data_IF_233372483984
#
_entry.id   IF_233372483984
#
_cell.length_a   1.000
_cell.length_b   1.000
_cell.length_c   1.000
_cell.angle_alpha   90.00
_cell.angle_beta   90.00
_cell.angle_gamma   90.00
#
_symmetry.space_group_name_H-M   'P 1'
#
loop_
_entity.id
_entity.type
_entity.pdbx_description
1 polymer ?
#
# COMPACT_ATOMS: atom_id res chain seq x y z
N UNK A 1 1.00 17.34 -11.55
CA UNK A 1 0.50 15.95 -11.12
C UNK A 1 0.46 15.56 -9.99
N UNK A 2 0.20 15.37 -9.15
CA UNK A 2 0.21 14.03 -7.76
C UNK A 2 0.89 12.87 -8.20
N UNK A 3 2.15 12.28 -7.40
CA UNK A 3 3.00 11.32 -7.86
C UNK A 3 1.93 10.16 -7.05
N UNK A 4 1.47 9.17 -7.11
CA UNK A 4 0.75 7.96 -7.01
C UNK A 4 1.51 6.56 -6.88
N UNK A 5 2.16 6.31 -5.78
CA UNK A 5 2.77 4.96 -5.61
C UNK A 5 1.03 3.81 -5.90
N UNK A 6 1.31 2.83 -6.46
CA UNK A 6 -0.07 1.73 -6.57
C UNK A 6 0.92 0.43 -6.89
N UNK A 7 0.34 -0.69 -5.33
CA UNK A 7 0.70 -1.71 -6.45
C UNK A 7 0.70 -2.39 -7.85
N UNK A 8 1.91 -3.13 -8.19
CA UNK A 8 1.62 -3.11 -9.26
C UNK A 8 0.54 -4.00 -10.33
N UNK A 9 -0.08 -5.07 -9.24
CA UNK A 9 -0.91 -5.83 -10.17
C UNK A 9 -2.29 -5.07 -9.81
N UNK A 10 -2.68 -4.23 -9.41
CA UNK A 10 -3.73 -3.24 -9.61
C UNK A 10 -3.27 -2.32 -10.80
N UNK A 11 -2.30 -1.95 -11.65
CA UNK A 11 -2.32 -1.40 -12.98
C UNK A 11 -2.35 -2.48 -13.92
N UNK A 12 -2.65 -3.58 -13.89
CA UNK A 12 -2.87 -4.64 -15.30
C UNK A 12 -1.70 -5.77 -14.82
N UNK A 13 -0.96 -5.15 -14.33
CA UNK A 13 0.61 -6.25 -14.29
C UNK A 13 0.02 -7.80 -13.92
N UNK A 14 0.37 -8.73 -14.84
CA UNK A 14 -0.17 -9.98 -14.68
C UNK A 14 1.65 -10.49 -13.40
N UNK A 15 1.46 -10.29 -12.23
CA UNK A 15 2.64 -10.42 -11.20
C UNK A 15 1.74 -11.07 -10.23
N UNK A 16 0.49 -11.57 -9.97
CA UNK A 16 0.67 -12.56 -9.08
C UNK A 16 0.60 -13.57 -9.21
N UNK A 17 0.19 -14.66 -8.00
CA UNK A 17 0.51 -16.22 -8.34
C UNK A 17 -0.35 -16.65 -9.07
N UNK A 18 -1.76 -16.14 -9.03
CA UNK A 18 -2.29 -16.56 -10.29
C UNK A 18 -2.62 -15.98 -11.60
N UNK A 19 -1.48 -15.20 -12.10
CA UNK A 19 -1.30 -14.44 -13.31
C UNK A 19 -2.28 -12.87 -13.43
N UNK A 20 -3.10 -12.77 -12.57
CA UNK A 20 -4.30 -11.88 -12.83
C UNK A 20 -3.76 -10.38 -12.10
N UNK A 21 -4.02 -9.73 -13.10
CA UNK A 21 -3.81 -8.31 -12.79
C UNK A 21 -5.13 -7.40 -12.89
N UNK A 22 -5.80 -6.09 -12.55
CA UNK A 22 -6.62 -5.43 -12.30
C UNK A 22 -6.16 -4.02 -12.56
N UNK A 23 -7.44 -3.06 -13.80
CA UNK A 23 -6.69 -1.71 -14.01
C UNK A 23 -7.76 -0.94 -12.97
N UNK A 24 -7.27 -0.70 -12.19
CA UNK A 24 -8.16 0.10 -10.90
C UNK A 24 -7.88 1.57 -10.96
N UNK A 25 -7.09 1.84 -11.71
CA UNK A 25 -7.51 3.49 -12.14
C UNK A 25 -7.82 3.92 -13.12
N UNK A 26 -8.32 2.64 -14.03
CA UNK A 26 -9.62 2.25 -15.07
C UNK A 26 -10.80 2.77 -14.93
N UNK A 27 -11.02 2.72 -13.05
CA UNK A 27 -12.14 2.80 -13.01
C UNK A 27 -12.22 4.53 -12.89
N UNK A 28 -11.53 5.16 -12.65
CA UNK A 28 -11.36 7.18 -12.32
C UNK A 28 -11.60 7.18 -13.86
N UNK A 29 -11.62 6.36 -14.70
CA UNK A 29 -11.97 7.61 -16.20
C UNK A 29 -10.78 7.86 -16.70
N UNK A 30 -11.24 9.61 -16.81
CA UNK A 30 -10.72 10.43 -17.15
C UNK A 30 -9.35 11.54 -16.28
N UNK A 31 -10.35 10.86 -15.06
CA UNK A 31 -9.12 11.82 -13.79
C UNK A 31 -7.81 10.83 -13.43
N UNK A 32 -8.11 9.44 -13.79
CA UNK A 32 -6.37 8.83 -13.89
C UNK A 32 -5.32 9.77 -14.37
N UNK A 33 -6.20 10.27 -15.57
CA UNK A 33 -4.51 10.94 -16.43
C UNK A 33 -4.34 12.34 -15.75
N UNK A 34 -5.00 13.10 -14.47
CA UNK A 34 -4.57 14.05 -13.46
C UNK A 34 -3.20 12.90 -12.28
N UNK A 35 -3.02 11.95 -12.60
CA UNK A 35 -1.75 11.86 -11.52
C UNK A 35 -0.44 10.99 -12.88
N UNK A 36 0.24 11.03 -11.93
CA UNK A 36 1.29 10.00 -12.18
C UNK A 36 1.51 8.72 -11.79
N UNK A 37 1.34 7.61 -12.07
CA UNK A 37 1.36 6.22 -11.45
C UNK A 37 2.83 5.30 -11.44
N UNK A 38 2.90 4.97 -10.53
CA UNK A 38 4.21 4.27 -9.70
C UNK A 38 4.08 2.86 -9.52
N UNK A 39 4.09 1.81 -10.63
CA UNK A 39 3.91 0.80 -9.82
C UNK A 39 4.90 -0.05 -9.09
N UNK A 40 4.79 -0.27 -7.82
CA UNK A 40 5.87 -1.64 -7.13
C UNK A 40 4.92 -2.72 -7.06
N UNK A 41 5.61 -3.28 -7.09
CA UNK A 41 5.37 -5.09 -6.27
C UNK A 41 6.38 -5.77 -5.41
N UNK A 42 6.67 -5.52 -3.78
CA UNK A 42 6.95 -5.78 -2.65
C UNK A 42 7.75 -6.93 -2.71
N UNK A 43 6.87 -8.08 -2.92
CA UNK A 43 7.38 -9.36 -3.46
C UNK A 43 8.35 -9.68 -4.29
N UNK A 44 8.22 -8.74 -5.24
CA UNK A 44 9.10 -9.02 -6.56
C UNK A 44 10.33 -8.42 -6.15
N UNK A 45 10.37 -7.25 -5.45
CA UNK A 45 11.52 -6.52 -4.91
C UNK A 45 11.60 -7.26 -3.84
N UNK A 46 11.54 -8.30 -3.65
CA UNK A 46 11.85 -9.25 -2.39
C UNK A 46 12.43 -10.24 -2.66
N UNK A 47 12.66 -10.82 -4.33
CA UNK A 47 13.27 -11.73 -4.57
C UNK A 47 12.62 -12.75 -4.79
N UNK A 48 11.14 -12.96 -4.12
CA UNK A 48 10.22 -14.14 -4.39
C UNK A 48 9.56 -14.40 -6.09
N UNK A 49 10.11 -13.68 -6.71
CA UNK A 49 9.19 -13.88 -8.30
C UNK A 49 7.53 -14.21 -8.38
N UNK A 50 7.38 -13.93 -9.44
CA UNK A 50 6.14 -14.04 -10.18
C UNK A 50 5.25 -15.45 -9.53
N UNK A 51 5.69 -16.46 -9.77
CA UNK A 51 5.08 -17.51 -9.51
C UNK A 51 5.41 -18.13 -8.16
N UNK A 52 4.95 -17.87 -7.19
CA UNK A 52 5.97 -17.79 -5.58
C UNK A 52 4.65 -18.17 -4.91
N UNK A 53 5.41 -19.08 -4.05
CA UNK A 53 4.56 -19.58 -2.83
C UNK A 53 3.97 -18.19 -1.61
N UNK A 54 2.73 -18.54 -1.57
CA UNK A 54 1.95 -17.78 -0.52
C UNK A 54 2.30 -17.63 0.74
N UNK A 55 2.47 -16.39 0.81
CA UNK A 55 3.23 -15.32 1.86
C UNK A 55 2.34 -15.15 3.09
N UNK A 56 2.55 -15.10 4.42
CA UNK A 56 2.07 -14.93 5.59
C UNK A 56 2.48 -14.01 6.51
N UNK A 57 2.05 -13.26 7.66
CA UNK A 57 2.38 -13.57 9.14
C UNK A 57 1.98 -14.44 9.36
N UNK A 58 3.02 -14.66 10.85
CA UNK A 58 2.87 -15.67 11.55
C UNK A 58 1.68 -15.67 12.45
N UNK A 59 1.95 -13.96 12.89
CA UNK A 59 0.60 -14.05 13.94
C UNK A 59 0.53 -11.94 13.73
N UNK A 60 -0.55 -11.74 14.57
CA UNK A 60 -0.15 -10.36 14.77
C UNK A 60 -0.44 -9.48 13.65
N UNK A 61 0.04 -8.09 13.22
CA UNK A 61 -0.03 -7.35 12.16
C UNK A 61 1.09 -6.49 11.69
N UNK A 62 1.32 -5.77 10.82
CA UNK A 62 2.22 -5.24 10.23
C UNK A 62 3.23 -4.60 11.82
N UNK A 63 2.68 -3.55 12.60
CA UNK A 63 3.16 -3.06 13.94
C UNK A 63 4.53 -3.93 14.50
N UNK A 64 3.23 -5.30 14.70
CA UNK A 64 4.20 -6.37 15.34
C UNK A 64 5.42 -7.34 14.73
N UNK A 65 5.45 -7.04 13.24
CA UNK A 65 6.36 -7.02 12.34
C UNK A 65 7.82 -6.38 12.55
N UNK A 66 7.11 -4.98 12.51
CA UNK A 66 8.10 -4.31 12.96
C UNK A 66 8.98 -4.42 14.14
N UNK A 67 8.39 -4.40 15.52
CA UNK A 67 8.68 -4.33 16.34
C UNK A 67 9.21 -5.84 16.63
N UNK A 68 9.31 -6.97 15.88
CA UNK A 68 9.76 -8.06 15.91
C UNK A 68 9.21 -8.94 17.03
N UNK A 69 7.70 -8.74 16.69
CA UNK A 69 6.73 -9.48 17.92
C UNK A 69 6.39 -11.06 17.02
N UNK A 70 6.63 -10.71 15.22
CA UNK A 70 5.77 -11.94 14.28
C UNK A 70 6.78 -12.00 13.35
N UNK A 71 6.85 -13.03 12.68
CA UNK A 71 7.87 -13.50 11.43
C UNK A 71 6.81 -13.87 10.55
N UNK A 72 7.17 -13.28 8.96
CA UNK A 72 6.58 -13.40 7.35
C UNK A 72 6.85 -14.79 7.33
N UNK A 73 6.17 -16.00 6.88
CA UNK A 73 6.47 -17.13 6.74
C UNK A 73 5.86 -17.51 5.21
N UNK A 74 5.98 -17.93 4.36
CA UNK A 74 5.94 -19.05 3.23
C UNK A 74 5.03 -19.85 3.43
N UNK A 75 4.31 -21.02 2.64
CA UNK A 75 3.56 -22.00 2.67
C UNK A 75 4.62 -22.95 3.33
N UNK A 76 6.04 -23.22 3.20
CA UNK A 76 6.92 -24.18 3.32
C UNK A 76 7.68 -23.87 4.76
N UNK A 77 6.52 -23.40 5.70
CA UNK A 77 7.30 -22.57 6.71
C UNK A 77 8.74 -22.00 6.99
N UNK A 78 9.24 -21.37 5.90
CA UNK A 78 10.38 -20.86 5.49
C UNK A 78 10.07 -19.36 6.34
N UNK A 79 11.45 -18.69 7.03
CA UNK A 79 11.03 -17.77 7.83
C UNK A 79 11.83 -16.42 6.53
N UNK A 80 10.78 -15.55 6.21
CA UNK A 80 11.10 -14.72 4.86
C UNK A 80 11.55 -13.29 5.37
N UNK A 81 11.75 -13.25 6.50
CA UNK A 81 12.35 -11.84 7.28
C UNK A 81 12.80 -10.78 6.21
N UNK A 82 14.17 -11.54 6.18
CA UNK A 82 15.40 -10.53 6.07
C UNK A 82 15.14 -9.96 4.37
N UNK A 83 14.15 -10.95 3.01
CA UNK A 83 13.55 -10.66 1.94
C UNK A 83 12.76 -9.98 2.03
N UNK A 84 11.98 -9.98 2.61
CA UNK A 84 10.43 -8.88 2.90
C UNK A 84 11.24 -7.52 3.05
N UNK A 85 12.15 -7.61 4.41
CA UNK A 85 12.58 -6.23 4.44
C UNK A 85 13.12 -5.59 3.40
N UNK A 86 14.53 -6.00 3.05
CA UNK A 86 14.66 -5.70 1.99
C UNK A 86 14.08 -5.52 0.35
N UNK A 87 12.96 -6.44 0.27
CA UNK A 87 12.08 -5.73 -0.92
C UNK A 87 11.31 -4.13 -0.21
N UNK A 88 10.89 -4.54 0.87
CA UNK A 88 10.45 -2.98 1.52
C UNK A 88 11.57 -1.70 1.55
N UNK A 89 12.02 -1.65 1.85
CA UNK A 89 13.16 -0.71 1.43
C UNK A 89 13.41 -0.27 0.00
N UNK A 90 13.43 -1.12 -1.11
CA UNK A 90 13.61 -1.19 -2.39
C UNK A 90 12.53 -0.12 -2.65
N UNK A 91 11.51 -1.20 -2.37
CA UNK A 91 9.93 -0.20 -2.63
C UNK A 91 9.98 1.15 -2.26
N UNK A 92 9.98 1.49 -1.13
CA UNK A 92 10.03 2.61 -0.18
C UNK A 92 11.33 3.72 -1.09
N UNK A 93 12.87 3.37 -1.35
CA UNK A 93 13.36 3.99 -1.36
C UNK A 93 12.94 4.71 -3.20
N UNK A 94 12.58 3.74 -4.27
CA UNK A 94 11.68 4.27 -5.10
C UNK A 94 11.02 5.25 -4.90
N UNK A 95 9.65 4.95 -4.18
CA UNK A 95 8.77 5.80 -3.74
C UNK A 95 8.67 7.17 -3.35
N UNK A 96 10.32 7.19 -2.65
CA UNK A 96 10.67 9.03 -2.17
C UNK A 96 11.10 9.31 -3.50
N UNK A 97 12.03 8.30 -4.37
CA UNK A 97 12.91 9.29 -5.34
C UNK A 97 12.16 9.56 -6.61
N UNK A 98 10.96 9.12 -6.46
CA UNK A 98 9.70 9.70 -7.67
C UNK A 98 8.59 10.80 -6.79
N UNK A 99 8.95 10.91 -5.40
CA UNK A 99 8.15 12.13 -4.52
C UNK A 99 6.72 11.46 -4.77
N UNK A 100 6.19 10.34 -4.45
CA UNK A 100 5.01 9.60 -4.06
C UNK A 100 5.04 10.00 -2.71
N UNK A 101 3.80 10.70 -2.61
CA UNK A 101 3.21 11.32 -1.74
C UNK A 101 1.68 10.55 -0.89
N UNK A 102 1.31 9.65 -1.41
CA UNK A 102 0.08 8.76 -1.74
C UNK A 102 0.47 6.78 -2.46
N UNK A 103 -0.20 6.42 -1.81
CA UNK A 103 0.12 4.80 -2.23
C UNK A 103 -1.27 4.33 -2.24
N UNK A 104 -1.47 3.72 -3.32
CA UNK A 104 -2.64 2.96 -3.00
C UNK A 104 -2.74 1.25 -3.33
N UNK A 105 -2.96 0.42 -2.64
CA UNK A 105 -2.76 -0.58 -1.47
C UNK A 105 -3.54 -1.76 -2.07
N UNK A 106 -3.21 -2.80 -2.25
CA UNK A 106 -3.87 -3.95 -2.45
C UNK A 106 -4.67 -4.48 -1.41
N UNK A 107 -6.32 -4.50 -0.95
CA UNK A 107 -6.30 -5.45 -0.13
C UNK A 107 -6.48 -6.68 0.05
N UNK A 108 -6.40 -7.38 1.12
CA UNK A 108 -6.38 -8.48 1.39
C UNK A 108 -5.21 -9.41 0.80
N UNK A 109 -4.13 -8.47 0.60
CA UNK A 109 -2.37 -9.39 0.36
C UNK A 109 -2.19 -9.15 1.64
N UNK A 110 -0.72 -10.60 2.17
CA UNK A 110 -0.71 -10.37 3.15
C UNK A 110 0.75 -9.44 3.33
N UNK A 111 1.36 -9.16 1.81
CA UNK A 111 2.32 -8.29 1.85
C UNK A 111 2.41 -6.63 1.71
N UNK A 112 0.98 -6.40 1.23
CA UNK A 112 0.89 -5.12 0.59
C UNK A 112 -0.58 -4.58 0.91
N UNK A 113 -1.13 -5.34 1.72
CA UNK A 113 -3.01 -4.73 2.10
C UNK A 113 -2.96 -5.10 3.44
N UNK A 114 -3.98 -4.72 3.64
CA UNK A 114 -5.07 -4.85 4.79
C UNK A 114 -5.38 -5.91 5.29
N UNK A 115 -4.48 -7.22 6.13
CA UNK A 115 -5.38 -8.68 6.03
C UNK A 115 -6.78 -8.57 6.45
N UNK A 116 -7.67 -9.08 5.17
CA UNK A 116 -8.95 -9.29 6.06
C UNK A 116 -8.76 -10.62 6.70
N UNK A 117 -8.60 -10.26 8.21
CA UNK A 117 -9.30 -10.87 9.31
C UNK A 117 -10.33 -11.03 9.31
N UNK A 118 -11.41 -12.11 8.90
CA UNK A 118 -12.35 -11.84 8.85
C UNK A 118 -12.63 -11.98 10.63
N UNK A 119 -12.99 -10.65 10.98
CA UNK A 119 -12.87 -10.50 12.03
C UNK A 119 -14.68 -10.16 12.04
N UNK A 120 -15.30 -11.76 12.44
CA UNK A 120 -16.44 -12.01 12.76
C UNK A 120 -17.16 -11.10 13.94
N UNK A 121 -16.03 -10.83 15.10
CA UNK A 121 -16.19 -9.71 16.56
C UNK A 121 -15.69 -8.72 16.51
N UNK A 122 -16.74 -7.50 16.39
CA UNK A 122 -16.05 -6.37 17.81
C UNK A 122 -15.45 -5.17 16.70
N UNK A 123 -15.95 -4.43 15.88
CA UNK A 123 -15.68 -3.21 16.29
C UNK A 123 -13.99 -2.63 16.14
N UNK A 124 -13.20 -4.06 16.13
CA UNK A 124 -12.02 -3.42 16.11
C UNK A 124 -10.92 -3.11 14.87
N UNK A 125 -10.53 -1.78 14.77
CA UNK A 125 -9.87 -1.32 13.69
C UNK A 125 -9.07 -2.49 13.12
N UNK A 126 -9.38 -2.18 11.46
CA UNK A 126 -8.18 -3.41 10.70
C UNK A 126 -7.27 -3.28 10.77
N UNK A 127 -6.70 -4.29 11.42
CA UNK A 127 -4.49 -4.33 11.52
C UNK A 127 -4.37 -3.98 9.97
N UNK A 128 -3.34 -2.91 9.73
CA UNK A 128 -2.13 -2.76 9.03
C UNK A 128 -1.64 -4.24 8.50
N UNK A 129 -1.54 -3.88 7.39
CA UNK A 129 -0.44 -5.26 6.57
C UNK A 129 1.33 -4.38 7.21
N UNK A 130 2.29 -4.98 6.24
CA UNK A 130 3.76 -5.00 6.81
C UNK A 130 4.04 -3.63 6.30
N UNK A 131 3.46 -3.63 4.68
CA UNK A 131 3.78 -2.64 4.20
C UNK A 131 3.25 -1.02 4.72
N UNK A 132 2.05 -1.51 4.52
CA UNK A 132 0.87 -0.32 5.03
C UNK A 132 1.87 0.92 6.31
N UNK A 133 1.69 -0.83 7.07
CA UNK A 133 2.69 0.14 8.83
C UNK A 133 3.84 1.06 8.43
N UNK A 134 4.71 0.83 7.16
CA UNK A 134 5.72 1.33 7.17
C UNK A 134 5.52 2.38 6.55
N UNK A 135 4.71 2.65 5.01
CA UNK A 135 4.19 4.02 5.22
C UNK A 135 3.51 5.01 5.38
N UNK A 136 2.61 4.34 6.66
CA UNK A 136 2.36 5.39 7.36
C UNK A 136 3.25 6.14 8.45
N UNK A 137 4.31 5.16 9.03
CA UNK A 137 5.33 5.72 9.76
C UNK A 137 6.22 6.74 8.69
N UNK A 138 6.13 6.61 7.88
CA UNK A 138 6.89 7.36 6.36
C UNK A 138 6.01 8.84 5.35
N UNK A 139 5.31 8.57 6.26
CA UNK A 139 4.08 9.66 6.26
C UNK A 139 3.97 9.81 4.82
N UNK A 140 3.21 8.40 4.28
CA UNK A 140 2.85 8.23 2.98
C UNK A 140 1.20 8.17 3.30
N UNK A 141 0.73 9.19 2.32
CA UNK A 141 -0.87 8.60 2.76
C UNK A 141 -1.56 7.37 1.74
N UNK A 142 -2.01 6.24 2.17
CA UNK A 142 -2.55 5.48 2.04
C UNK A 142 -4.42 5.42 1.61
N UNK A 143 -4.72 4.50 0.40
CA UNK A 143 -6.03 4.61 0.09
C UNK A 143 -6.39 3.01 -0.63
N UNK A 144 -6.97 2.18 -0.05
CA UNK A 144 -7.69 1.32 -0.62
C UNK A 144 -7.65 0.93 -1.95
N UNK A 145 -7.30 0.13 -2.91
CA UNK A 145 -7.63 0.04 -4.31
C UNK A 145 -8.82 -0.05 -4.60
N UNK A 146 -9.45 -1.48 -3.87
CA UNK A 146 -10.94 -1.73 -4.33
C UNK A 146 -12.41 -0.05 -3.97
N UNK A 147 -11.78 0.95 -3.18
CA UNK A 147 -12.49 2.02 -2.83
C UNK A 147 -12.79 3.06 -4.31
N UNK A 148 -11.91 2.66 -5.57
CA UNK A 148 -11.78 3.15 -6.57
C UNK A 148 -12.91 3.27 -7.12
N UNK A 149 -13.17 1.80 -7.61
CA UNK A 149 -14.47 1.31 -7.75
C UNK A 149 -15.92 1.92 -7.34
N UNK A 150 -15.61 2.66 -6.40
CA UNK A 150 -17.51 3.33 -5.73
C UNK A 150 -16.59 5.09 -5.93
N UNK A 151 -17.84 5.54 -7.16
CA UNK A 151 -17.22 6.96 -6.80
C UNK A 151 -17.52 8.19 -6.41
N UNK A 152 -18.54 7.41 -4.79
CA UNK A 152 -18.55 8.04 -3.20
C UNK A 152 -17.29 7.92 -2.63
N UNK A 153 -17.22 6.71 -2.56
CA UNK A 153 -15.83 6.61 -1.68
C UNK A 153 -14.17 7.42 -2.32
N UNK A 154 -13.86 7.09 -4.05
CA UNK A 154 -13.72 7.67 -4.51
C UNK A 154 -13.14 9.25 -3.87
N UNK A 155 -14.37 9.86 -4.20
CA UNK A 155 -14.89 11.79 -4.36
C UNK A 155 -14.26 11.80 -2.59
N UNK A 156 -14.58 11.12 -1.33
CA UNK A 156 -13.82 11.52 -0.03
C UNK A 156 -12.33 10.64 -0.24
N UNK A 157 -12.02 9.86 -0.55
CA UNK A 157 -10.10 9.52 -0.71
C UNK A 157 -10.18 10.60 -1.28
N UNK A 158 -10.32 11.16 -2.77
CA UNK A 158 -9.72 11.95 -3.62
C UNK A 158 -9.24 14.02 -2.76
N UNK A 159 -10.44 13.93 -2.05
CA UNK A 159 -11.04 15.44 -1.36
C UNK A 159 -9.77 15.35 0.15
N UNK A 160 -9.51 14.13 0.69
CA UNK A 160 -8.45 13.77 1.99
C UNK A 160 -7.26 14.12 1.07
N UNK A 161 -6.68 13.22 0.20
CA UNK A 161 -5.53 13.21 -0.51
C UNK A 161 -5.45 14.53 -1.28
N UNK A 162 -6.11 15.26 -2.08
CA UNK A 162 -5.64 16.85 -2.09
C UNK A 162 -4.99 17.54 -1.23
N UNK A 163 -6.08 17.05 0.14
CA UNK A 163 -5.89 18.32 0.99
C UNK A 163 -4.47 18.30 2.43
N UNK A 164 -4.17 16.44 2.10
CA UNK A 164 -3.14 15.85 2.68
C UNK A 164 -1.92 16.55 1.93
N UNK A 165 -2.08 16.56 0.56
CA UNK A 165 -0.30 16.63 -0.33
C UNK A 165 -0.58 18.14 -0.05
N UNK A 166 -1.28 19.25 -0.37
CA UNK A 166 -1.08 20.30 0.34
C UNK A 166 -0.69 21.05 1.25
N UNK A 167 -1.22 20.04 2.25
CA UNK A 167 -1.06 20.64 3.65
C UNK A 167 0.99 20.09 3.93
N UNK A 168 1.33 19.06 3.29
CA UNK A 168 2.71 18.58 3.52
C UNK A 168 3.39 19.31 2.60
N UNK A 169 3.15 20.02 1.60
CA UNK A 169 3.77 20.85 0.74
C UNK A 169 4.13 22.20 1.67
N UNK A 170 3.06 23.12 2.59
CA UNK A 170 2.91 23.74 3.17
C UNK A 170 3.41 23.62 4.34
N UNK A 171 4.79 24.36 5.13
CA UNK A 171 5.25 24.43 5.87
C UNK A 171 4.42 25.58 6.49
N UNK A 172 3.40 25.13 6.81
CA UNK A 172 2.26 26.15 8.12
C UNK A 172 3.22 25.85 9.65
N UNK A 173 3.66 26.77 10.03
CA UNK A 173 4.17 26.86 11.23
C UNK A 173 3.03 27.32 12.25
N UNK A 174 1.78 28.81 11.51
CA UNK A 174 0.65 29.10 12.74
C UNK A 174 -0.45 28.49 11.70
N UNK A 175 -1.76 28.44 12.61
CA UNK A 175 -2.74 28.29 12.04
C UNK A 175 -3.26 29.70 11.20
N UNK A 176 -3.02 31.25 11.30
CA UNK A 176 -3.11 32.28 10.78
C UNK A 176 -2.32 32.30 9.30
N UNK A 177 -1.89 30.90 8.81
CA UNK A 177 -1.24 31.35 7.38
C UNK A 177 -2.18 30.01 6.89
N UNK A 178 -3.28 29.55 7.19
CA UNK A 178 -3.93 28.74 6.49
C UNK A 178 -5.10 30.16 5.98
N UNK A 179 -5.30 31.19 6.34
CA UNK A 179 -6.40 31.91 6.21
C UNK A 179 -6.13 33.20 5.02
#
# INVERSE_FOLDING_TARGET
KINIGISACQIGSKIKDDYKGWDMPGYLKREKDMFNWHPVCLEVMSGLGVSRNFVRLAKGNGDDFWDRNTDVKNSDEEILNYEIKSGMSICLDFLKSVNADVFIYMEGSPSCGVHRTTLKDRGIEKPFDIFSSLLLKEKIFIIPALDLQSPIKWWDWRRRMYAYVWLKNKNFSKPSEIY
#
